data_IF_450922906177
#
_entry.id   IF_450922906177
#
_cell.length_a   1.000
_cell.length_b   1.000
_cell.length_c   1.000
_cell.angle_alpha   90.00
_cell.angle_beta   90.00
_cell.angle_gamma   90.00
#
_symmetry.space_group_name_H-M   'P 1'
#
loop_
_entity.id
_entity.type
_entity.pdbx_description
1 polymer ?
#
# COMPACT_ATOMS: atom_id res chain seq x y z
N UNK A 1 13.49 15.52 -12.47
CA UNK A 1 13.20 16.16 -11.22
C UNK A 1 13.17 14.84 -10.65
N UNK A 2 14.01 14.51 -9.52
CA UNK A 2 13.68 13.62 -8.47
C UNK A 2 12.19 13.39 -7.59
N UNK A 3 11.56 12.39 -7.68
CA UNK A 3 10.27 12.47 -6.82
C UNK A 3 10.69 11.52 -5.53
N UNK A 4 9.95 13.11 -4.70
CA UNK A 4 9.83 12.52 -3.33
C UNK A 4 9.88 10.70 -3.54
N UNK A 5 10.60 9.89 -2.27
CA UNK A 5 10.37 8.63 -1.86
C UNK A 5 8.75 8.56 -0.92
N UNK A 6 7.84 7.84 -1.69
CA UNK A 6 6.72 7.44 -1.00
C UNK A 6 6.72 6.17 0.23
N UNK A 7 6.89 6.65 1.63
CA UNK A 7 6.72 5.38 2.06
C UNK A 7 5.25 5.01 2.69
N UNK A 8 4.01 5.33 2.74
CA UNK A 8 3.02 5.07 3.64
C UNK A 8 2.19 5.43 2.01
N UNK A 9 1.20 4.08 2.02
CA UNK A 9 0.08 3.89 0.83
C UNK A 9 -0.92 3.75 1.47
N UNK A 10 -1.84 4.62 1.55
CA UNK A 10 -3.06 4.36 1.85
C UNK A 10 -4.26 3.67 1.51
N UNK A 11 -5.26 3.04 2.03
CA UNK A 11 -6.24 2.48 1.58
C UNK A 11 -7.85 2.12 2.74
N UNK A 12 -8.98 2.30 1.54
CA UNK A 12 -10.63 2.29 2.54
C UNK A 12 -11.43 3.30 1.43
N UNK A 13 -12.43 3.46 1.89
CA UNK A 13 -13.11 4.24 0.95
C UNK A 13 -13.45 3.76 -0.29
N UNK A 14 -13.13 2.31 -0.39
CA UNK A 14 -13.42 1.99 -2.26
C UNK A 14 -12.54 2.74 -2.65
N UNK A 15 -11.35 3.40 -2.14
CA UNK A 15 -10.03 3.57 -3.22
C UNK A 15 -8.83 2.68 -2.07
N UNK A 16 -7.87 3.01 -3.10
CA UNK A 16 -6.44 2.85 -2.40
C UNK A 16 -5.00 3.16 -3.11
N UNK A 17 -4.12 3.93 -2.70
CA UNK A 17 -2.81 4.37 -3.47
C UNK A 17 -2.30 3.06 -3.64
N UNK A 18 -2.25 1.86 -3.48
CA UNK A 18 -1.54 0.33 -4.05
C UNK A 18 -2.54 -0.14 -4.89
N UNK A 19 -2.15 -1.71 -4.99
CA UNK A 19 -2.96 -2.89 -6.36
C UNK A 19 -2.26 -3.67 -6.05
N UNK A 20 -2.55 -4.75 -6.26
CA UNK A 20 -2.04 -6.24 -6.17
C UNK A 20 -0.51 -6.85 -6.91
N UNK A 21 0.00 -5.75 -7.53
CA UNK A 21 0.99 -5.65 -8.49
C UNK A 21 2.38 -5.26 -7.14
N UNK A 22 1.87 -4.78 -6.42
CA UNK A 22 2.81 -3.98 -5.56
C UNK A 22 3.68 -4.68 -4.41
N UNK A 23 3.17 -5.82 -4.59
CA UNK A 23 3.70 -6.84 -3.57
C UNK A 23 5.00 -6.77 -3.16
N UNK A 24 5.91 -6.28 -4.15
CA UNK A 24 7.19 -5.80 -3.60
C UNK A 24 8.00 -4.81 -2.37
N UNK A 25 6.62 -3.81 -3.02
CA UNK A 25 6.92 -2.27 -2.13
C UNK A 25 5.73 -2.61 -0.88
N UNK A 26 4.66 -3.17 -0.92
CA UNK A 26 3.95 -3.27 0.15
C UNK A 26 3.87 -4.33 1.19
N UNK A 27 4.36 -5.44 0.39
CA UNK A 27 4.01 -6.92 1.23
C UNK A 27 2.85 -7.46 0.21
N UNK A 28 3.13 -8.64 0.23
CA UNK A 28 1.64 -9.46 0.23
C UNK A 28 0.28 -9.29 0.84
N UNK A 29 0.38 -9.20 1.74
CA UNK A 29 -0.86 -8.52 2.65
C UNK A 29 -1.33 -6.81 2.66
N UNK A 30 -0.36 -6.33 2.31
CA UNK A 30 -0.65 -4.69 1.98
C UNK A 30 -1.04 -4.60 0.48
N UNK A 31 -0.82 -4.65 -0.42
CA UNK A 31 -0.55 -5.43 -1.97
C UNK A 31 -2.26 -5.48 -2.21
N UNK A 32 -2.72 -6.75 -1.21
CA UNK A 32 -3.70 -7.61 -1.65
C UNK A 32 -5.25 -6.47 -0.56
N UNK A 33 -4.61 -5.93 0.24
CA UNK A 33 -6.25 -4.78 1.00
C UNK A 33 -6.02 -3.56 0.08
N UNK A 34 -5.06 -3.21 -0.40
CA UNK A 34 -5.05 -2.06 -1.54
C UNK A 34 -6.45 -2.88 -2.72
N UNK A 35 -6.25 -3.32 -3.27
CA UNK A 35 -6.76 -4.42 -3.79
C UNK A 35 -8.14 -4.87 -3.87
N UNK A 36 -8.67 -5.16 -2.55
CA UNK A 36 -10.10 -5.14 -2.27
C UNK A 36 -10.41 -3.71 -2.18
N UNK A 37 -9.83 -3.31 -1.31
CA UNK A 37 -10.21 -1.64 -1.46
C UNK A 37 -10.83 -0.99 -2.83
N UNK A 38 -9.65 -0.87 -3.86
CA UNK A 38 -10.13 -0.38 -5.07
C UNK A 38 -11.14 -1.65 -5.75
N UNK A 39 -11.24 -2.53 -5.54
CA UNK A 39 -12.51 -3.49 -5.57
C UNK A 39 -13.77 -3.06 -5.09
N UNK A 40 -13.83 -1.76 -4.30
CA UNK A 40 -14.67 -1.49 -3.25
C UNK A 40 -15.37 -2.54 -2.60
N UNK A 41 -14.70 -3.76 -2.14
CA UNK A 41 -14.86 -4.46 -1.03
C UNK A 41 -14.68 -3.89 0.56
N UNK A 42 -15.96 -3.82 1.01
CA UNK A 42 -15.22 -3.10 2.08
C UNK A 42 -14.90 -3.58 3.18
N UNK A 43 -13.45 -3.34 3.56
CA UNK A 43 -12.14 -3.06 3.96
C UNK A 43 -12.33 -2.14 4.72
N UNK A 44 -12.07 -2.00 6.41
CA UNK A 44 -11.59 -1.24 6.91
C UNK A 44 -10.94 0.44 6.61
N UNK A 45 -10.69 1.35 6.83
CA UNK A 45 -9.71 2.15 6.21
C UNK A 45 -8.38 1.95 7.21
N UNK A 46 -7.30 1.98 6.35
CA UNK A 46 -5.89 1.78 6.94
C UNK A 46 -4.88 2.46 6.35
N UNK A 47 -3.66 1.96 6.02
CA UNK A 47 -2.12 2.06 5.46
C UNK A 47 -1.16 1.31 5.89
N UNK A 48 -0.66 1.01 4.85
CA UNK A 48 0.93 0.06 4.08
C UNK A 48 2.29 0.91 4.42
N UNK A 49 3.18 0.64 5.08
CA UNK A 49 4.51 1.46 5.25
C UNK A 49 5.23 0.80 4.08
N UNK A 50 5.51 0.86 3.50
CA UNK A 50 6.35 0.17 2.72
C UNK A 50 7.55 -0.66 2.68
N UNK A 51 8.19 -1.87 2.36
CA UNK A 51 9.08 -2.04 2.46
C UNK A 51 10.61 -1.80 2.65
N UNK A 52 10.32 -0.71 1.60
CA UNK A 52 12.01 0.25 1.55
C UNK A 52 12.04 0.40 3.20
N UNK A 53 11.34 1.02 3.57
CA UNK A 53 11.24 1.51 5.20
C UNK A 53 11.90 0.31 6.30
N UNK A 54 11.59 -0.95 5.99
CA UNK A 54 12.15 -1.86 6.64
C UNK A 54 13.53 -2.13 6.61
N UNK A 55 14.08 -2.02 4.83
CA UNK A 55 15.77 -1.65 4.58
C UNK A 55 16.07 -0.24 5.28
N UNK A 56 15.58 0.67 5.55
CA UNK A 56 16.01 2.42 6.16
C UNK A 56 16.30 1.94 7.56
N UNK A 57 15.36 1.37 7.89
CA UNK A 57 15.28 1.04 9.56
C UNK A 57 16.97 0.08 10.24
N UNK A 58 16.77 -1.28 9.17
CA UNK A 58 17.84 -2.26 9.71
C UNK A 58 19.31 -2.38 9.13
#
# INVERSE_FOLDING_TARGET
MAKQKKYVYSFGGGKAEGRAEMKELLGGKGANLAEMANLKIPVPAGFTITTEVCTYYY
#
